data_IF_755437842583
#
_entry.id   IF_755437842583
#
_cell.length_a   1.000
_cell.length_b   1.000
_cell.length_c   1.000
_cell.angle_alpha   90.00
_cell.angle_beta   90.00
_cell.angle_gamma   90.00
#
_symmetry.space_group_name_H-M   'P 1'
#
loop_
_entity.id
_entity.type
_entity.pdbx_description
1 polymer ?
#
# COMPACT_ATOMS: atom_id res chain seq x y z
N UNK A 1 -19.58 43.29 -1.35
CA UNK A 1 -19.91 41.77 -0.68
C UNK A 1 -19.88 40.81 -1.67
N UNK A 2 -18.81 40.23 -0.84
CA UNK A 2 -18.78 38.52 -1.40
C UNK A 2 -18.63 38.15 -3.04
N UNK A 3 -17.07 37.63 -3.22
CA UNK A 3 -17.02 36.32 -2.84
C UNK A 3 -15.70 35.95 -3.86
N UNK A 4 -14.50 35.67 -3.79
CA UNK A 4 -14.04 34.57 -2.75
C UNK A 4 -14.50 33.15 -3.44
N UNK A 5 -13.38 32.36 -4.53
CA UNK A 5 -13.81 31.30 -4.82
C UNK A 5 -11.94 30.65 -5.26
N UNK A 6 -11.47 30.18 -4.15
CA UNK A 6 -10.01 29.17 -4.32
C UNK A 6 -10.85 27.99 -3.98
N UNK A 7 -10.08 27.55 -5.21
CA UNK A 7 -10.40 26.22 -5.62
C UNK A 7 -9.14 25.47 -5.60
N UNK A 8 -9.01 24.57 -4.35
CA UNK A 8 -7.92 23.99 -3.83
C UNK A 8 -7.65 22.45 -4.38
N UNK A 9 -7.50 22.32 -5.33
CA UNK A 9 -7.33 21.16 -6.41
C UNK A 9 -6.07 20.38 -5.32
N UNK A 10 -6.53 19.34 -4.96
CA UNK A 10 -5.48 18.20 -4.32
C UNK A 10 -4.81 17.72 -5.54
N UNK A 11 -3.41 18.08 -5.89
CA UNK A 11 -2.82 17.60 -6.54
C UNK A 11 -1.80 16.33 -5.96
N UNK A 12 -2.17 15.49 -5.61
CA UNK A 12 -1.07 14.38 -5.51
C UNK A 12 0.24 14.95 -6.07
N UNK A 13 1.56 15.24 -5.37
CA UNK A 13 3.03 15.11 -6.16
C UNK A 13 2.82 14.15 -7.14
N UNK A 14 3.63 13.83 -8.04
CA UNK A 14 4.44 13.03 -8.61
C UNK A 14 5.43 12.15 -8.44
N UNK A 15 6.01 11.37 -8.31
CA UNK A 15 6.92 10.74 -7.80
C UNK A 15 8.36 11.59 -8.24
N UNK A 16 8.24 11.98 -9.11
CA UNK A 16 9.52 12.85 -9.45
C UNK A 16 9.57 14.13 -8.86
N UNK A 17 8.60 14.64 -8.50
CA UNK A 17 8.48 15.82 -7.98
C UNK A 17 8.77 15.48 -6.60
N UNK A 18 8.24 14.49 -5.73
CA UNK A 18 8.52 14.04 -4.23
C UNK A 18 9.76 13.82 -4.25
N UNK A 19 10.34 13.04 -4.98
CA UNK A 19 12.14 12.69 -5.06
C UNK A 19 12.84 14.07 -5.07
N UNK A 20 12.61 14.55 -6.01
CA UNK A 20 13.40 15.58 -5.98
C UNK A 20 13.41 17.56 -4.94
N UNK A 21 11.58 17.11 -4.09
CA UNK A 21 11.32 17.64 -2.95
C UNK A 21 12.39 17.37 -1.69
N UNK A 22 12.32 15.58 -1.53
CA UNK A 22 13.29 15.11 -0.65
C UNK A 22 14.88 15.37 -0.62
N UNK A 23 15.21 15.14 -2.23
CA UNK A 23 16.42 15.62 -2.47
C UNK A 23 16.84 16.78 -1.95
N UNK A 24 16.23 17.93 -1.69
CA UNK A 24 16.12 19.25 -1.50
C UNK A 24 16.21 19.41 -0.18
N UNK A 25 15.77 18.41 0.64
CA UNK A 25 15.58 18.77 2.26
C UNK A 25 13.82 18.89 2.63
N UNK A 26 13.23 18.91 2.12
CA UNK A 26 11.75 19.01 2.42
C UNK A 26 11.24 18.08 3.09
N UNK A 27 10.91 18.33 4.53
CA UNK A 27 10.21 17.08 5.72
C UNK A 27 9.10 17.09 5.34
N UNK A 28 8.26 17.99 4.55
CA UNK A 28 7.07 18.03 4.57
C UNK A 28 6.62 16.89 3.52
N UNK A 29 7.60 16.58 2.55
CA UNK A 29 7.59 15.76 1.17
C UNK A 29 7.65 14.55 1.65
N UNK A 30 8.82 14.82 2.61
CA UNK A 30 9.63 12.82 3.72
C UNK A 30 7.63 12.66 4.71
N UNK A 31 7.45 13.45 4.56
CA UNK A 31 6.03 13.46 6.12
C UNK A 31 5.07 12.75 4.99
N UNK A 32 4.87 12.75 4.16
CA UNK A 32 3.76 12.87 2.96
C UNK A 32 4.28 11.49 2.80
N UNK A 33 5.24 11.33 1.83
CA UNK A 33 5.72 9.69 1.55
C UNK A 33 5.77 8.87 2.84
N UNK A 34 6.13 8.82 3.83
CA UNK A 34 5.99 8.31 5.17
C UNK A 34 4.54 8.03 5.20
N UNK A 35 3.56 8.74 5.30
CA UNK A 35 1.77 8.46 5.72
C UNK A 35 1.30 8.12 4.42
N UNK A 36 1.80 8.21 2.79
CA UNK A 36 1.28 7.71 1.34
C UNK A 36 1.42 6.04 1.95
N UNK A 37 2.78 5.64 2.11
CA UNK A 37 3.53 4.51 2.32
C UNK A 37 3.11 3.53 3.04
N UNK A 38 2.79 3.99 4.26
CA UNK A 38 2.86 3.20 5.48
C UNK A 38 1.54 2.10 5.36
N UNK A 39 0.89 2.41 5.06
CA UNK A 39 -0.49 1.23 4.99
C UNK A 39 -0.35 -0.12 4.36
N UNK A 40 0.37 -0.41 3.42
CA UNK A 40 0.60 -0.80 2.65
C UNK A 40 1.83 -2.31 3.15
N UNK A 41 2.75 -1.36 4.06
CA UNK A 41 3.98 -2.00 4.70
C UNK A 41 3.55 -2.51 5.84
N UNK A 42 2.75 -2.11 6.34
CA UNK A 42 2.43 -2.55 7.77
C UNK A 42 1.14 -3.64 7.83
N UNK A 43 0.06 -3.60 6.75
CA UNK A 43 -0.70 -4.83 6.50
C UNK A 43 0.61 -5.63 6.16
N UNK A 44 1.46 -5.55 5.16
CA UNK A 44 2.06 -6.92 4.81
C UNK A 44 2.92 -7.68 6.41
N UNK A 45 3.51 -6.68 6.86
CA UNK A 45 3.96 -7.43 7.97
C UNK A 45 3.48 -7.91 8.75
N UNK A 46 1.57 -7.50 9.35
CA UNK A 46 0.73 -7.96 9.94
C UNK A 46 0.07 -9.01 9.46
N UNK A 47 0.49 -9.05 7.95
CA UNK A 47 -0.17 -10.61 7.78
C UNK A 47 1.12 -11.50 7.02
N UNK A 48 2.55 -11.42 7.71
CA UNK A 48 3.34 -12.11 7.94
C UNK A 48 3.95 -12.40 9.26
N UNK A 49 3.53 -12.92 9.81
CA UNK A 49 3.67 -13.23 11.28
C UNK A 49 4.64 -12.21 12.51
N UNK A 50 4.15 -10.81 11.60
CA UNK A 50 5.04 -9.58 12.53
C UNK A 50 4.26 -8.85 13.65
N UNK A 51 4.36 -7.95 14.20
CA UNK A 51 3.68 -7.23 14.99
C UNK A 51 3.37 -5.42 14.71
N UNK A 52 2.77 -4.81 14.95
CA UNK A 52 2.84 -3.26 14.56
C UNK A 52 4.02 -2.84 15.06
N UNK A 53 5.14 -2.76 15.76
CA UNK A 53 6.49 -2.76 16.37
C UNK A 53 7.20 -2.98 15.37
N UNK A 54 7.16 -4.56 14.71
CA UNK A 54 8.00 -4.86 13.51
C UNK A 54 7.86 -4.10 12.35
N UNK A 55 6.26 -3.71 12.04
CA UNK A 55 6.20 -3.25 11.10
C UNK A 55 6.88 -1.59 10.69
N UNK A 56 6.80 -0.88 11.86
CA UNK A 56 7.14 0.20 12.48
C UNK A 56 8.44 0.37 11.95
N UNK A 57 9.37 -0.85 12.44
CA UNK A 57 11.07 -0.97 12.48
C UNK A 57 11.33 -0.98 11.24
N UNK A 58 10.74 -2.16 10.19
CA UNK A 58 11.00 -2.36 9.17
C UNK A 58 10.70 -1.40 7.73
N UNK A 59 9.22 -0.74 8.57
CA UNK A 59 9.21 0.03 7.19
C UNK A 59 9.99 1.87 8.05
N UNK A 60 10.62 1.96 8.84
CA UNK A 60 11.66 3.15 9.33
C UNK A 60 13.09 2.56 8.53
N UNK A 61 12.85 1.55 8.31
CA UNK A 61 14.49 0.80 7.71
C UNK A 61 14.27 1.16 6.44
N UNK A 62 13.53 0.40 5.76
CA UNK A 62 13.14 0.59 4.78
C UNK A 62 12.83 2.44 4.07
N UNK A 63 12.21 3.54 4.67
CA UNK A 63 12.49 4.74 4.20
C UNK A 63 13.46 5.26 4.52
N UNK A 64 14.42 4.85 5.50
CA UNK A 64 15.86 5.55 5.51
C UNK A 64 16.99 5.13 4.38
N UNK A 65 16.82 3.93 3.82
CA UNK A 65 17.69 3.68 2.49
C UNK A 65 17.50 4.10 1.65
N UNK A 66 15.58 4.46 1.25
CA UNK A 66 15.29 5.29 -0.33
C UNK A 66 15.75 6.56 -0.09
N UNK A 67 16.02 7.36 1.80
CA UNK A 67 15.96 8.67 1.75
C UNK A 67 17.44 8.73 1.68
N UNK A 68 18.59 7.74 1.68
CA UNK A 68 19.54 7.68 1.36
C UNK A 68 20.33 7.77 0.22
N UNK A 69 19.16 6.86 -0.41
CA UNK A 69 19.62 6.71 -1.84
C UNK A 69 19.33 8.35 -2.69
N UNK A 70 17.81 8.61 -2.23
CA UNK A 70 17.69 10.20 -2.60
C UNK A 70 18.63 11.19 -2.69
N UNK A 71 19.45 11.41 -1.42
CA UNK A 71 20.54 12.28 -0.61
C UNK A 71 21.78 12.24 -1.47
N UNK A 72 22.41 10.98 -1.95
CA UNK A 72 23.52 10.56 -2.48
C UNK A 72 23.06 10.70 -3.99
N UNK A 73 21.98 10.77 -4.50
CA UNK A 73 21.64 11.09 -6.12
C UNK A 73 21.82 9.96 -6.55
N UNK A 74 21.99 8.58 -5.69
CA UNK A 74 22.52 6.75 -6.97
C UNK A 74 20.86 6.42 -6.83
N UNK A 75 19.57 6.79 -6.71
CA UNK A 75 18.46 6.46 -6.65
C UNK A 75 18.37 6.19 -8.42
N UNK A 76 18.14 5.11 -8.92
CA UNK A 76 17.86 4.86 -10.42
C UNK A 76 16.31 4.32 -9.85
N UNK A 77 15.56 5.06 -10.21
CA UNK A 77 14.15 4.20 -10.07
C UNK A 77 13.71 4.06 -11.93
N UNK A 78 13.45 2.52 -12.20
CA UNK A 78 12.57 2.22 -13.27
C UNK A 78 11.37 2.03 -12.80
N UNK A 79 10.49 2.01 -11.39
CA UNK A 79 9.19 1.77 -11.18
C UNK A 79 8.96 2.64 -9.86
N UNK A 80 7.41 2.63 -9.64
CA UNK A 80 7.07 3.85 -8.63
C UNK A 80 7.75 3.93 -7.39
N UNK A 81 7.47 5.00 -6.42
CA UNK A 81 8.16 5.03 -5.64
C UNK A 81 7.50 3.47 -4.08
N UNK A 82 6.32 3.74 -4.36
CA UNK A 82 5.38 2.51 -3.62
C UNK A 82 6.06 1.35 -4.27
N UNK A 83 6.31 1.13 -4.57
CA UNK A 83 6.56 -0.33 -5.54
C UNK A 83 8.26 -0.46 -4.63
N UNK A 84 9.10 0.46 -5.07
CA UNK A 84 10.35 0.02 -4.42
C UNK A 84 10.45 0.16 -2.77
N UNK A 85 9.71 0.78 -1.99
CA UNK A 85 9.77 0.82 -0.61
C UNK A 85 9.06 -0.29 -0.24
N UNK A 86 8.11 -1.28 -1.15
CA UNK A 86 7.51 -2.30 -1.12
C UNK A 86 8.75 -3.27 -0.85
N UNK A 87 9.15 -3.44 -2.26
CA UNK A 87 10.08 -4.61 -2.23
C UNK A 87 10.98 -4.41 -1.08
N UNK A 88 11.70 -3.34 -0.81
CA UNK A 88 13.03 -2.77 -0.17
C UNK A 88 12.40 -3.79 1.30
N UNK A 89 11.12 -2.53 2.43
CA UNK A 89 10.52 -3.52 3.43
C UNK A 89 10.15 -5.22 3.24
N UNK A 90 10.04 -5.76 2.07
CA UNK A 90 9.37 -6.81 2.12
C UNK A 90 10.94 -7.63 2.13
N UNK A 91 11.84 -7.59 1.43
CA UNK A 91 12.97 -8.12 1.89
C UNK A 91 13.57 -7.87 3.32
N UNK A 92 13.41 -6.65 3.60
CA UNK A 92 13.73 -6.33 5.36
C UNK A 92 13.25 -7.59 6.11
N UNK A 93 11.59 -7.94 6.18
CA UNK A 93 11.08 -8.75 6.60
C UNK A 93 11.21 -9.99 6.40
N UNK A 94 11.60 -10.45 5.70
CA UNK A 94 11.37 -11.93 5.39
C UNK A 94 13.09 -12.72 5.79
N UNK A 95 13.84 -11.42 5.47
CA UNK A 95 15.42 -11.47 6.41
C UNK A 95 15.12 -11.84 7.75
N UNK A 96 14.74 -11.12 7.93
CA UNK A 96 14.31 -11.01 9.95
C UNK A 96 13.46 -12.36 10.34
N UNK A 97 12.36 -12.06 9.72
CA UNK A 97 12.30 -14.01 9.34
C UNK A 97 12.77 -15.14 9.29
N UNK A 98 13.68 -14.89 8.86
CA UNK A 98 14.40 -16.08 8.54
C UNK A 98 15.88 -16.33 10.24
N UNK A 99 15.81 -14.93 10.14
CA UNK A 99 16.80 -15.05 11.66
C UNK A 99 16.18 -15.46 12.52
N UNK A 100 14.53 -14.94 12.38
CA UNK A 100 13.41 -15.45 13.97
C UNK A 100 13.82 -17.26 14.11
N UNK A 101 13.71 -17.39 12.74
CA UNK A 101 13.10 -18.81 12.60
C UNK A 101 14.64 -19.65 12.79
N UNK A 102 15.73 -19.18 12.38
CA UNK A 102 17.10 -19.84 12.77
C UNK A 102 17.71 -19.56 14.42
N UNK A 103 17.58 -18.71 15.52
CA UNK A 103 17.02 -18.25 16.42
C UNK A 103 16.47 -19.45 17.46
N UNK A 104 15.69 -20.24 16.96
CA UNK A 104 15.60 -22.01 17.47
C UNK A 104 16.85 -22.83 17.35
N UNK A 105 17.32 -22.48 16.41
CA UNK A 105 18.50 -23.18 16.37
C UNK A 105 20.13 -22.51 16.33
N UNK A 106 20.68 -22.07 17.35
CA UNK A 106 21.63 -21.51 17.48
C UNK A 106 22.25 -20.35 16.77
N UNK A 107 22.34 -19.35 17.37
CA UNK A 107 23.86 -18.26 17.26
C UNK A 107 24.48 -19.03 16.38
N UNK A 108 24.93 -18.72 15.64
CA UNK A 108 26.32 -18.59 14.81
C UNK A 108 25.98 -17.46 13.44
N UNK A 109 26.15 -16.07 12.62
CA UNK A 109 27.67 -16.05 12.82
C UNK A 109 26.91 -14.22 12.08
N UNK A 110 27.76 -13.54 12.78
CA UNK A 110 28.47 -12.13 12.93
C UNK A 110 28.89 -11.54 12.26
N UNK A 111 29.26 -12.04 10.73
CA UNK A 111 29.93 -10.86 9.45
C UNK A 111 28.57 -10.77 8.79
N UNK A 112 29.05 -9.28 8.03
CA UNK A 112 28.61 -8.82 7.06
C UNK A 112 27.80 -7.53 7.48
N UNK A 113 28.38 -6.62 7.86
CA UNK A 113 27.54 -5.22 7.31
C UNK A 113 28.83 -4.76 5.95
N UNK A 114 28.00 -5.89 5.22
CA UNK A 114 28.43 -5.59 3.98
C UNK A 114 27.16 -4.93 2.75
N UNK A 115 27.39 -4.20 1.60
CA UNK A 115 26.39 -3.23 1.27
C UNK A 115 25.20 -4.06 0.45
N UNK A 116 24.09 -3.37 0.67
CA UNK A 116 22.60 -3.68 0.90
C UNK A 116 22.06 -4.05 -0.69
N UNK A 117 23.30 -4.21 -1.75
CA UNK A 117 22.84 -4.45 -2.72
C UNK A 117 23.45 -5.15 -3.87
N UNK A 118 22.76 -6.45 -3.75
CA UNK A 118 23.29 -7.54 -4.56
C UNK A 118 22.71 -8.33 -4.18
N UNK A 119 22.05 -9.66 -4.55
CA UNK A 119 21.30 -9.89 -5.65
C UNK A 119 19.78 -10.74 -5.91
N UNK A 120 18.77 -10.18 -6.04
CA UNK A 120 17.48 -10.85 -6.48
C UNK A 120 16.35 -9.65 -6.56
N UNK A 121 16.89 -8.33 -6.05
CA UNK A 121 16.06 -7.25 -6.36
C UNK A 121 14.40 -7.62 -7.35
N UNK A 122 15.09 -8.40 -8.51
CA UNK A 122 14.42 -8.37 -9.95
C UNK A 122 12.88 -9.34 -9.58
N UNK A 123 12.69 -10.20 -8.90
CA UNK A 123 11.62 -11.42 -8.69
C UNK A 123 10.77 -10.72 -7.54
N UNK A 124 11.48 -10.03 -6.96
CA UNK A 124 10.87 -8.81 -5.73
C UNK A 124 10.21 -7.93 -6.02
N UNK A 125 10.66 -6.83 -7.32
CA UNK A 125 10.37 -6.35 -7.95
C UNK A 125 9.01 -6.64 -8.91
N UNK A 126 9.09 -7.61 -9.86
CA UNK A 126 8.01 -8.98 -10.37
C UNK A 126 6.81 -8.67 -9.57
N UNK A 127 7.35 -9.17 -8.23
CA UNK A 127 6.19 -9.75 -6.83
C UNK A 127 4.83 -8.13 -6.71
N UNK A 128 6.04 -7.49 -6.29
CA UNK A 128 5.53 -6.10 -6.29
C UNK A 128 4.77 -5.56 -7.80
N UNK A 129 4.94 -5.36 -8.86
CA UNK A 129 4.71 -4.59 -9.64
C UNK A 129 3.35 -5.75 -10.06
N UNK A 130 3.28 -7.06 -9.69
CA UNK A 130 1.82 -7.82 -9.79
C UNK A 130 1.23 -7.45 -8.97
N UNK A 131 1.51 -7.10 -7.35
CA UNK A 131 0.78 -6.92 -6.33
C UNK A 131 0.23 -5.40 -6.88
N UNK A 132 1.07 -4.24 -7.29
CA UNK A 132 0.37 -3.08 -7.49
C UNK A 132 -0.30 -3.28 -8.91
N UNK A 133 -0.17 -3.81 -9.83
CA UNK A 133 -1.36 -4.13 -11.01
C UNK A 133 -2.54 -4.51 -10.60
N UNK A 134 -3.09 -5.33 -9.52
CA UNK A 134 -3.90 -6.17 -9.07
C UNK A 134 -4.66 -5.15 -8.14
N UNK A 135 -3.74 -3.92 -7.59
CA UNK A 135 -4.45 -2.97 -6.43
C UNK A 135 -4.73 -2.28 -7.22
N UNK A 136 -4.43 -1.43 -8.63
CA UNK A 136 -4.66 -0.68 -9.68
C UNK A 136 -5.89 -1.37 -10.50
N UNK A 137 -6.10 -2.58 -10.71
CA UNK A 137 -7.09 -3.11 -11.38
C UNK A 137 -8.47 -3.66 -10.16
N UNK A 138 -8.16 -3.56 -8.93
CA UNK A 138 -9.27 -3.17 -7.67
C UNK A 138 -9.85 -1.61 -7.66
N UNK A 139 -8.89 -1.03 -7.82
CA UNK A 139 -9.31 0.55 -7.45
C UNK A 139 -9.94 0.57 -9.03
N UNK A 140 -9.76 0.55 -9.94
CA UNK A 140 -10.64 0.65 -11.06
C UNK A 140 -11.31 0.01 -10.91
N UNK A 141 -12.16 -1.52 -10.64
CA UNK A 141 -12.86 -2.23 -10.38
C UNK A 141 -13.89 -1.37 -9.17
N UNK A 142 -13.93 -1.23 -8.18
CA UNK A 142 -14.24 -0.33 -7.37
C UNK A 142 -15.00 0.90 -7.81
N UNK A 143 -14.03 1.73 -9.03
CA UNK A 143 -14.47 3.22 -9.30
C UNK A 143 -15.93 2.64 -10.35
N UNK A 144 -16.11 1.68 -11.47
CA UNK A 144 -16.42 1.10 -12.14
C UNK A 144 -17.73 0.56 -11.45
N UNK A 145 -17.79 0.31 -10.46
CA UNK A 145 -18.98 -0.61 -9.07
C UNK A 145 -19.82 0.53 -8.97
N UNK A 146 -19.86 1.57 -9.02
CA UNK A 146 -20.91 2.87 -8.67
C UNK A 146 -21.18 3.34 -7.41
N UNK A 147 -22.14 4.03 -7.04
CA UNK A 147 -22.81 4.25 -5.64
C UNK A 147 -24.10 3.72 -6.28
N UNK A 148 -24.69 3.19 -5.00
CA UNK A 148 -24.40 3.35 -3.30
C UNK A 148 -23.30 2.18 -3.14
N UNK A 149 -22.96 1.28 -4.56
CA UNK A 149 -22.43 -0.12 -3.89
C UNK A 149 -20.92 0.08 -3.85
N UNK A 150 -20.32 1.11 -3.88
CA UNK A 150 -18.53 1.53 -3.59
C UNK A 150 -18.93 1.72 -2.07
N UNK A 151 -19.24 2.61 -1.73
CA UNK A 151 -19.71 3.15 0.16
C UNK A 151 -20.13 2.38 0.41
N UNK A 152 -20.90 1.25 0.29
CA UNK A 152 -21.40 0.24 1.30
C UNK A 152 -20.55 -0.75 1.30
N UNK A 153 -19.69 -1.17 0.60
CA UNK A 153 -18.16 -2.15 0.46
C UNK A 153 -17.44 -1.22 1.64
N UNK A 154 -16.98 -0.10 1.17
CA UNK A 154 -15.62 0.63 1.92
C UNK A 154 -16.00 0.52 3.57
N UNK A 155 -17.55 1.20 3.80
CA UNK A 155 -18.03 1.22 5.35
C UNK A 155 -17.90 -0.32 5.96
N UNK A 156 -17.75 -1.02 4.85
CA UNK A 156 -18.56 -2.64 5.68
C UNK A 156 -16.53 -3.27 5.87
N UNK A 157 -16.03 -3.18 5.10
CA UNK A 157 -14.94 -3.84 5.08
C UNK A 157 -13.35 -2.68 5.40
N UNK A 158 -13.63 -1.37 4.96
CA UNK A 158 -12.59 -0.34 5.03
C UNK A 158 -13.02 0.65 6.51
N UNK A 159 -14.38 0.80 6.78
CA UNK A 159 -14.09 1.05 8.29
C UNK A 159 -14.89 0.26 9.40
N UNK A 160 -14.96 -0.90 9.24
CA UNK A 160 -15.94 -1.86 10.27
C UNK A 160 -17.11 -1.07 10.17
N UNK A 161 -17.98 -0.63 9.62
CA UNK A 161 -19.12 -0.40 10.62
C UNK A 161 -20.40 -1.55 10.37
N UNK A 162 -20.72 -1.72 11.26
CA UNK A 162 -21.76 -2.43 11.45
C UNK A 162 -23.31 -2.08 10.69
N UNK A 163 -24.06 -3.50 10.51
CA UNK A 163 -24.98 -3.62 9.47
C UNK A 163 -25.60 -2.59 9.92
N UNK A 164 -26.12 -2.32 11.28
CA UNK A 164 -26.72 -1.26 11.69
C UNK A 164 -26.85 -0.12 11.04
N UNK A 165 -25.46 0.95 11.57
CA UNK A 165 -25.07 1.70 10.83
C UNK A 165 -24.99 1.94 9.13
N UNK A 166 -24.63 0.87 8.74
CA UNK A 166 -24.82 1.16 7.17
C UNK A 166 -26.39 0.95 6.73
N UNK A 167 -27.49 0.29 7.83
CA UNK A 167 -28.84 0.38 7.33
C UNK A 167 -29.29 1.68 7.30
N UNK A 168 -28.97 2.08 8.43
CA UNK A 168 -29.57 3.67 8.60
C UNK A 168 -28.99 4.54 8.21
N UNK A 169 -27.74 4.62 7.54
CA UNK A 169 -27.01 5.59 6.79
C UNK A 169 -27.45 5.59 4.88
N UNK A 170 -27.48 4.18 4.24
CA UNK A 170 -27.72 4.13 3.41
C UNK A 170 -29.77 3.98 3.06
N UNK A 171 -30.60 4.30 4.80
CA UNK A 171 -31.61 4.08 4.36
C UNK A 171 -32.36 2.66 3.61
N UNK A 172 -31.92 1.69 3.98
CA UNK A 172 -32.54 0.69 3.95
C UNK A 172 -32.94 -0.09 4.95
N UNK A 173 -34.43 -1.06 4.98
CA UNK A 173 -35.58 -0.75 5.52
C UNK A 173 -35.18 -1.97 6.68
N UNK A 174 -34.13 -2.94 7.06
CA UNK A 174 -33.36 -3.59 8.15
C UNK A 174 -32.03 -3.86 7.72
N UNK A 175 -31.50 -5.01 8.29
CA UNK A 175 -30.48 -5.20 8.04
C UNK A 175 -29.86 -6.03 7.19
N UNK A 176 -31.12 -7.02 6.67
CA UNK A 176 -30.69 -8.23 5.97
C UNK A 176 -30.92 -7.57 4.97
N UNK A 177 -31.57 -6.52 4.15
CA UNK A 177 -31.89 -5.69 3.00
C UNK A 177 -30.30 -5.22 2.88
N UNK A 178 -29.36 -4.45 3.56
CA UNK A 178 -28.36 -4.00 3.26
C UNK A 178 -27.26 -5.72 3.67
N UNK A 179 -27.17 -6.67 4.41
CA UNK A 179 -26.97 -7.66 3.99
C UNK A 179 -26.65 -8.17 2.30
N UNK A 180 -28.00 -8.42 1.78
CA UNK A 180 -28.23 -8.70 0.61
C UNK A 180 -27.63 -7.82 -0.69
N UNK A 181 -28.06 -6.26 -0.23
CA UNK A 181 -27.14 -5.59 -1.24
C UNK A 181 -25.59 -5.47 -0.91
N UNK A 182 -24.85 -5.59 0.02
CA UNK A 182 -23.57 -5.96 0.10
C UNK A 182 -23.49 -6.93 -0.83
N UNK A 183 -24.29 -8.07 -0.77
CA UNK A 183 -23.44 -9.32 -1.62
C UNK A 183 -23.54 -9.33 -2.93
N UNK A 184 -24.92 -8.93 -3.46
CA UNK A 184 -24.71 -7.97 -4.87
C UNK A 184 -23.72 -7.81 -4.88
N UNK A 185 -23.51 -6.48 -4.36
CA UNK A 185 -22.30 -5.44 -4.93
C UNK A 185 -20.76 -6.09 -4.68
N UNK A 186 -20.74 -7.30 -3.82
CA UNK A 186 -19.84 -7.72 -3.54
C UNK A 186 -19.48 -8.99 -4.87
N UNK A 187 -20.57 -9.27 -5.09
CA UNK A 187 -20.57 -10.24 -6.61
C UNK A 187 -20.43 -9.76 -7.78
N UNK A 188 -20.82 -8.52 -7.82
CA UNK A 188 -20.58 -7.38 -8.90
C UNK A 188 -19.07 -6.80 -8.87
N UNK A 189 -18.76 -6.40 -8.16
CA UNK A 189 -17.00 -6.14 -7.75
C UNK A 189 -16.23 -6.82 -8.41
N UNK A 190 -16.67 -8.65 -8.06
CA UNK A 190 -16.00 -9.70 -8.32
C UNK A 190 -15.97 -9.87 -9.74
N UNK A 191 -16.87 -9.51 -10.62
CA UNK A 191 -17.34 -10.01 -11.97
C UNK A 191 -16.62 -8.73 -12.73
N UNK A 192 -16.36 -7.39 -12.26
CA UNK A 192 -15.55 -6.29 -13.21
C UNK A 192 -14.12 -6.42 -12.64
N UNK A 193 -13.71 -7.16 -11.59
CA UNK A 193 -12.23 -7.49 -10.92
C UNK A 193 -11.54 -8.72 -12.41
N UNK A 194 -12.73 -9.55 -12.41
CA UNK A 194 -12.04 -10.48 -13.40
C UNK A 194 -12.04 -10.21 -14.70
N UNK A 195 -12.65 -9.71 -15.25
CA UNK A 195 -13.06 -8.95 -16.70
C UNK A 195 -11.90 -8.11 -17.00
N UNK A 196 -11.49 -6.93 -16.14
CA UNK A 196 -10.44 -6.56 -16.20
C UNK A 196 -9.30 -7.12 -16.01
N UNK A 197 -8.89 -7.76 -15.13
CA UNK A 197 -7.85 -8.65 -14.98
C UNK A 197 -7.58 -9.76 -16.15
N UNK A 198 -8.01 -10.45 -17.13
CA UNK A 198 -8.20 -11.16 -18.15
C UNK A 198 -7.76 -10.24 -19.54
N UNK A 199 -7.89 -9.27 -19.72
CA UNK A 199 -8.04 -8.74 -21.24
C UNK A 199 -6.50 -8.28 -21.49
N UNK A 200 -5.20 -8.44 -20.88
CA UNK A 200 -3.64 -8.34 -20.87
C UNK A 200 -2.80 -9.88 -20.63
N UNK A 201 -3.00 -10.45 -22.07
CA UNK A 201 -2.05 -11.65 -22.29
C UNK A 201 -0.47 -10.32 -22.60
N UNK A 202 0.15 -11.07 -21.88
CA UNK A 202 1.55 -10.59 -22.15
C UNK A 202 1.96 -11.10 -24.07
#
# INVERSE_FOLDING_TARGET
MSRGNSTSSSLTPTDDALIAAIRDGDERALAHLYRLHWPMVSHFVLQNSGSEDDAQDVYQEGVMVFYEKVRDGSLELSCQIKTYLYAVCRRLWLKRLTSKSRFGVRLLDDEEHGPYLNTGAEEDLLAAEEQDRRFTTMSEALNHLGEPCRSLLEGFYLLDKSMQDLTAEFGYTNADNAKNQKYKCLVRLKKLFFTHYKEEPI
#
